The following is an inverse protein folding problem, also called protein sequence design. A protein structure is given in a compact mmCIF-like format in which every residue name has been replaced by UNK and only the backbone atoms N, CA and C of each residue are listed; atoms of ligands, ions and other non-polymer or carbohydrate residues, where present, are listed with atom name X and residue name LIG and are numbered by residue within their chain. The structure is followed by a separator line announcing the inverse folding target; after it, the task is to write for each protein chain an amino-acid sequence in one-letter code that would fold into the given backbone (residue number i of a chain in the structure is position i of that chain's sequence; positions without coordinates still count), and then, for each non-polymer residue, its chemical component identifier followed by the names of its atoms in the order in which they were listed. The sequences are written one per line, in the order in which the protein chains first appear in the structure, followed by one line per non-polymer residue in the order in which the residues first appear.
data_IF_855002390083
#
_entry.id   IF_855002390083
#
_cell.length_a   1.000
_cell.length_b   1.000
_cell.length_c   1.000
_cell.angle_alpha   90.00
_cell.angle_beta   90.00
_cell.angle_gamma   90.00
#
_symmetry.space_group_name_H-M   'P 1'
#
loop_
_entity.id
_entity.type
_entity.pdbx_description
1 polymer ?
#
# COMPACT_ATOMS: atom_id res chain seq x y z
N UNK A 1 24.25 -16.40 5.17
CA UNK A 1 24.57 -15.09 4.18
C UNK A 1 23.38 -14.33 4.23
N UNK A 2 23.49 -13.66 4.35
CA UNK A 2 22.14 -12.27 4.25
C UNK A 2 22.02 -11.54 3.38
N UNK A 3 20.80 -11.97 2.35
CA UNK A 3 20.62 -11.63 1.00
C UNK A 3 19.73 -10.26 0.99
N UNK A 4 20.95 -9.40 1.36
CA UNK A 4 20.14 -7.91 0.55
C UNK A 4 19.86 -8.24 -1.06
N UNK A 5 18.58 -7.25 -0.70
CA UNK A 5 18.15 -7.43 -2.31
C UNK A 5 18.31 -6.06 -2.58
N UNK A 6 18.72 -5.17 -3.34
CA UNK A 6 18.81 -3.77 -4.26
C UNK A 6 18.04 -3.72 -4.65
N UNK A 7 17.23 -2.70 -4.71
CA UNK A 7 15.76 -2.39 -4.97
C UNK A 7 16.61 -0.85 -6.00
N UNK A 8 16.73 -0.80 -7.03
CA UNK A 8 16.53 0.70 -7.96
C UNK A 8 14.83 1.04 -8.40
N UNK A 9 14.13 1.93 -8.04
CA UNK A 9 13.34 2.79 -7.69
C UNK A 9 13.38 4.19 -6.97
N UNK A 10 12.44 5.02 -7.89
CA UNK A 10 11.95 6.08 -6.79
C UNK A 10 10.85 5.55 -5.74
N UNK A 11 11.63 5.98 -4.28
CA UNK A 11 10.89 5.70 -3.41
C UNK A 11 10.01 7.08 -2.94
N UNK A 12 8.28 7.07 -3.00
CA UNK A 12 7.53 7.82 -2.91
C UNK A 12 6.76 7.66 -1.58
N UNK A 13 7.34 8.93 -0.56
CA UNK A 13 6.79 8.22 0.82
C UNK A 13 5.55 8.71 1.24
N UNK A 14 4.52 8.27 1.52
CA UNK A 14 3.39 9.00 2.26
C UNK A 14 3.07 8.87 3.58
N UNK A 15 2.94 9.68 4.70
CA UNK A 15 2.32 9.80 5.64
C UNK A 15 1.18 10.37 5.98
N UNK A 16 -0.05 9.67 6.95
CA UNK A 16 -0.92 9.83 7.43
C UNK A 16 -1.15 10.41 8.76
N UNK A 17 -1.29 11.35 9.56
CA UNK A 17 -1.25 11.58 11.18
C UNK A 17 -2.53 11.11 11.90
N UNK A 18 -2.91 10.33 12.92
CA UNK A 18 -3.93 9.74 13.64
C UNK A 18 -4.65 11.02 14.08
N UNK A 19 -6.40 10.65 14.66
CA UNK A 19 -6.70 11.35 15.98
C UNK A 19 -7.19 10.26 16.90
N UNK A 20 -7.70 10.68 18.05
CA UNK A 20 -7.84 9.47 19.02
C UNK A 20 -9.57 9.03 19.12
N UNK A 21 -10.93 9.35 18.03
CA UNK A 21 -11.75 9.38 18.37
C UNK A 21 -11.98 8.27 17.62
N UNK A 22 -12.74 7.15 17.86
CA UNK A 22 -13.65 6.09 17.46
C UNK A 22 -13.07 4.61 16.71
N UNK A 23 -13.31 3.98 16.93
CA UNK A 23 -12.31 2.30 16.62
C UNK A 23 -13.26 2.23 15.31
N UNK A 24 -14.31 2.61 15.07
CA UNK A 24 -15.35 1.91 14.29
C UNK A 24 -15.04 3.26 12.50
N UNK A 25 -14.30 4.31 13.05
CA UNK A 25 -13.65 5.61 12.38
C UNK A 25 -12.26 5.00 11.69
N UNK A 26 -11.20 4.54 12.91
CA UNK A 26 -9.56 3.78 12.69
C UNK A 26 -10.07 2.78 11.34
N UNK A 27 -11.56 1.22 11.92
CA UNK A 27 -11.05 0.52 10.92
C UNK A 27 -11.70 0.91 9.16
N UNK A 28 -12.75 1.92 9.24
CA UNK A 28 -13.01 3.25 7.95
C UNK A 28 -12.10 3.82 7.21
N UNK A 29 -10.94 3.89 8.08
CA UNK A 29 -9.75 5.27 7.72
C UNK A 29 -8.65 4.35 7.25
N UNK A 30 -7.76 3.11 8.14
CA UNK A 30 -7.50 1.90 7.07
C UNK A 30 -7.90 1.47 5.51
N UNK A 31 -9.33 0.78 6.07
CA UNK A 31 -9.88 0.29 4.76
C UNK A 31 -9.43 1.94 3.17
N UNK A 32 -9.98 2.88 4.03
CA UNK A 32 -9.76 4.18 2.93
C UNK A 32 -9.01 4.64 2.54
N UNK A 33 -8.05 3.75 2.96
CA UNK A 33 -6.19 4.65 2.79
C UNK A 33 -5.83 3.39 2.14
N UNK A 34 -5.92 1.94 1.95
CA UNK A 34 -5.81 1.11 1.09
C UNK A 34 -6.42 1.24 -0.03
N UNK A 35 -8.01 1.74 -0.29
CA UNK A 35 -8.67 1.98 -1.60
C UNK A 35 -7.87 3.36 -2.43
N UNK A 36 -7.67 4.07 -1.34
CA UNK A 36 -7.43 5.68 -2.33
C UNK A 36 -5.42 5.49 -2.30
N UNK A 37 -5.07 4.12 -2.18
CA UNK A 37 -3.30 3.91 -2.29
C UNK A 37 -3.35 3.52 -3.39
N UNK A 38 -4.47 2.32 -4.15
CA UNK A 38 -4.38 1.56 -5.13
C UNK A 38 -5.24 2.43 -6.36
N UNK A 39 -5.87 3.35 -5.87
CA UNK A 39 -6.67 4.31 -6.85
C UNK A 39 -5.07 5.20 -7.43
N UNK A 40 -4.51 5.86 -6.32
CA UNK A 40 -3.51 6.52 -6.66
C UNK A 40 -2.34 6.06 -7.52
N UNK A 41 -2.01 4.71 -7.02
CA UNK A 41 -1.11 3.87 -7.70
C UNK A 41 -1.77 3.54 -9.03
N UNK A 42 -2.81 3.74 -9.73
CA UNK A 42 -3.32 2.73 -10.59
C UNK A 42 -3.14 4.49 -11.51
N UNK A 43 -3.74 5.32 -11.07
CA UNK A 43 -3.56 7.10 -11.90
C UNK A 43 -2.17 7.30 -12.19
N UNK A 44 -1.08 6.77 -11.40
CA UNK A 44 0.49 6.72 -11.68
C UNK A 44 0.56 5.96 -12.06
N UNK A 45 0.27 5.18 -12.79
CA UNK A 45 0.19 3.76 -14.18
C UNK A 45 0.13 4.71 -15.16
N UNK A 46 -1.30 4.74 -15.53
CA UNK A 46 -1.72 5.15 -16.41
C UNK A 46 -1.17 6.82 -16.93
N UNK A 47 -0.19 7.91 -15.98
CA UNK A 47 0.30 8.39 -16.17
C UNK A 47 1.77 8.53 -16.78
N UNK A 48 2.44 7.31 -16.50
CA UNK A 48 3.70 6.65 -16.71
C UNK A 48 3.48 6.25 -17.72
N UNK A 49 2.95 5.22 -18.07
CA UNK A 49 2.33 4.52 -19.82
C UNK A 49 2.35 5.43 -20.51
N UNK A 50 1.38 6.67 -20.45
CA UNK A 50 1.14 7.77 -21.45
C UNK A 50 2.22 8.15 -21.97
N UNK A 51 3.63 8.47 -20.99
CA UNK A 51 4.81 9.02 -21.37
C UNK A 51 5.93 7.71 -21.48
N UNK A 52 6.13 6.85 -20.97
CA UNK A 52 6.26 5.65 -21.66
C UNK A 52 6.24 5.39 -23.11
N UNK A 53 4.93 5.73 -23.28
CA UNK A 53 4.42 5.33 -24.43
C UNK A 53 5.00 6.65 -25.88
N UNK A 54 4.88 7.66 -25.47
CA UNK A 54 5.60 8.68 -25.81
C UNK A 54 7.20 8.66 -26.29
N UNK A 55 8.17 8.12 -25.58
CA UNK A 55 9.28 8.07 -24.88
C UNK A 55 10.04 6.77 -25.45
N UNK A 56 8.82 5.94 -26.35
CA UNK A 56 9.58 4.58 -26.65
C UNK A 56 9.79 3.69 -25.95
N UNK A 57 9.85 3.86 -23.93
CA UNK A 57 10.26 3.21 -23.39
C UNK A 57 9.32 2.00 -22.60
N UNK A 58 9.97 0.77 -21.98
CA UNK A 58 9.70 0.09 -21.77
C UNK A 58 8.44 -0.13 -20.60
N UNK A 59 7.37 -0.88 -20.32
CA UNK A 59 6.34 -0.90 -19.43
C UNK A 59 7.01 -0.90 -18.01
N UNK A 60 6.70 0.03 -17.55
CA UNK A 60 6.88 0.22 -15.61
C UNK A 60 6.32 -0.64 -15.02
N UNK A 61 6.39 -1.57 -14.45
CA UNK A 61 6.13 -2.33 -13.28
C UNK A 61 5.77 -1.34 -11.84
N UNK A 62 4.45 -0.83 -11.27
CA UNK A 62 4.49 -0.91 -10.16
C UNK A 62 3.96 -1.54 -8.72
N UNK A 63 4.82 -1.63 -7.66
CA UNK A 63 4.57 -2.47 -6.87
C UNK A 63 4.16 -1.51 -5.35
N UNK A 64 2.84 -1.73 -5.17
CA UNK A 64 2.21 -0.87 -3.30
C UNK A 64 3.02 -1.91 -2.67
N UNK A 65 3.76 -1.41 -1.51
CA UNK A 65 3.67 -2.37 -0.65
C UNK A 65 2.24 -0.96 0.56
N UNK A 66 1.75 -1.80 0.99
CA UNK A 66 1.21 -0.99 2.54
C UNK A 66 1.19 -2.22 3.69
N UNK A 67 1.24 -1.52 4.39
CA UNK A 67 1.22 -2.51 6.03
C UNK A 67 -0.16 -2.10 6.69
N UNK A 68 -0.40 -3.42 6.83
CA UNK A 68 -1.66 -3.42 7.22
C UNK A 68 -2.29 -3.76 9.19
N UNK A 69 -0.63 -3.60 9.64
CA UNK A 69 -0.46 -3.67 10.89
C UNK A 69 -1.59 -3.20 12.13
N UNK A 70 -2.30 -2.40 11.56
CA UNK A 70 -3.05 -1.05 12.69
C UNK A 70 -4.55 -2.00 12.31
N UNK A 71 -5.12 -2.14 11.08
CA UNK A 71 -6.06 -3.02 10.66
C UNK A 71 -6.00 -4.14 11.36
N UNK A 72 -5.00 -4.95 11.42
CA UNK A 72 -4.99 -6.54 11.96
C UNK A 72 -4.78 -6.25 13.17
N UNK A 73 -4.29 -5.46 14.18
CA UNK A 73 -4.69 -4.70 15.79
C UNK A 73 -6.03 -4.55 15.75
N UNK A 74 -6.67 -4.56 14.66
CA UNK A 74 -7.83 -4.19 15.14
C UNK A 74 -8.70 -5.06 15.37
N UNK A 75 -8.76 -6.04 14.60
CA UNK A 75 -9.13 -7.24 13.53
C UNK A 75 -9.38 -8.28 14.48
N UNK A 76 -8.22 -8.61 15.26
CA UNK A 76 -7.82 -9.37 16.72
C UNK A 76 -8.69 -8.60 17.70
N UNK A 77 -8.71 -6.99 18.33
CA UNK A 77 -9.78 -6.49 19.12
C UNK A 77 -11.01 -6.97 19.26
N UNK A 78 -11.04 -6.73 18.01
CA UNK A 78 -12.49 -7.25 17.54
C UNK A 78 -12.64 -8.89 17.70
N UNK A 79 -11.86 -9.55 17.84
CA UNK A 79 -12.08 -11.27 18.14
C UNK A 79 -12.29 -12.03 16.30
N UNK A 80 -12.63 -10.98 15.41
CA UNK A 80 -12.89 -11.70 14.40
C UNK A 80 -11.76 -12.67 13.88
N UNK A 81 -9.94 -12.30 14.10
CA UNK A 81 -8.75 -12.92 13.45
C UNK A 81 -8.40 -13.49 14.93
N UNK A 82 -7.78 -14.51 15.57
CA UNK A 82 -7.33 -15.28 16.64
C UNK A 82 -6.21 -15.04 16.83
N UNK A 83 -4.98 -15.09 15.73
CA UNK A 83 -3.42 -14.60 15.72
C UNK A 83 -3.16 -13.43 15.79
N UNK A 84 -1.58 -13.41 15.88
CA UNK A 84 -0.93 -12.28 15.44
C UNK A 84 0.13 -12.98 14.29
N UNK A 85 -0.26 -12.59 13.17
CA UNK A 85 1.01 -12.36 11.69
C UNK A 85 0.94 -11.70 11.09
N UNK A 86 2.13 -11.11 11.15
CA UNK A 86 2.18 -10.17 10.51
C UNK A 86 2.12 -10.31 9.07
N UNK A 87 0.87 -9.18 8.43
CA UNK A 87 0.38 -9.63 7.17
C UNK A 87 1.30 -8.38 6.04
N UNK A 88 2.25 -8.15 5.26
CA UNK A 88 2.60 -7.57 3.80
C UNK A 88 1.88 -7.82 3.14
N UNK A 89 0.78 -7.14 3.16
CA UNK A 89 -0.10 -6.99 1.20
C UNK A 89 0.99 -6.41 0.46
N UNK A 90 1.56 -7.07 -0.78
CA UNK A 90 2.01 -6.61 -2.18
C UNK A 90 1.14 -6.53 -2.82
N UNK A 91 0.91 -5.43 -3.60
CA UNK A 91 -0.40 -5.26 -4.63
C UNK A 91 0.88 -4.71 -5.78
N UNK A 92 0.61 -5.80 -7.48
CA UNK A 92 1.41 -5.47 -8.13
C UNK A 92 0.37 -5.20 -9.29
N UNK A 93 0.84 -3.67 -9.83
CA UNK A 93 -0.09 -3.66 -10.84
C UNK A 93 0.66 -3.70 -12.33
N UNK A 94 0.17 -4.04 -13.47
CA UNK A 94 0.79 -4.44 -14.91
C UNK A 94 -0.26 -3.47 -15.86
#
# INVERSE_FOLDING_TARGET
SKSEFIIYSNIIYYLLIKNKRVIRSILALEVYNIVNSVNLAHAILIILRRITDRLSLLLILIVIYTDFYLLYKYLIKLRIIKEKRLIINIIVLK
#
